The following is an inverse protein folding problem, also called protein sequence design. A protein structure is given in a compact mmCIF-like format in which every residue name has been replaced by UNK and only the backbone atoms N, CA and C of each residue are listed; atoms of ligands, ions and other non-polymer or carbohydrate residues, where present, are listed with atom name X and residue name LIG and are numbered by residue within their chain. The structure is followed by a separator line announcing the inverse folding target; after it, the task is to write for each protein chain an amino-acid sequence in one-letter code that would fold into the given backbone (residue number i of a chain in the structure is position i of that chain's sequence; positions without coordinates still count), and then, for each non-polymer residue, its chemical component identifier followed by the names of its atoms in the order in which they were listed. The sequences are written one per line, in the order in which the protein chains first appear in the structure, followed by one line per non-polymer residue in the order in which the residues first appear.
data_IF_274632846095
#
_entry.id   IF_274632846095
#
_cell.length_a   1.000
_cell.length_b   1.000
_cell.length_c   1.000
_cell.angle_alpha   90.00
_cell.angle_beta   90.00
_cell.angle_gamma   90.00
#
_symmetry.space_group_name_H-M   'P 1'
#
loop_
_entity.id
_entity.type
_entity.pdbx_description
1 polymer ?
#
# COMPACT_ATOMS: atom_id res chain seq x y z
N UNK A 1 7.15 -28.62 -2.79
CA UNK A 1 7.93 -27.97 -1.98
C UNK A 1 7.54 -27.65 -0.88
N UNK A 2 6.76 -26.94 -0.94
CA UNK A 2 5.80 -26.03 1.17
C UNK A 2 5.23 -26.82 1.49
N UNK A 3 4.55 -28.45 1.70
CA UNK A 3 4.92 -29.08 2.38
C UNK A 3 5.32 -30.11 2.83
N UNK A 4 6.78 -30.03 1.97
CA UNK A 4 7.71 -30.84 2.60
C UNK A 4 8.15 -30.13 3.33
N UNK A 5 8.45 -28.66 3.83
CA UNK A 5 9.30 -27.59 4.45
C UNK A 5 7.69 -27.81 5.74
N UNK A 6 7.07 -27.62 5.64
CA UNK A 6 5.65 -27.81 6.98
C UNK A 6 6.26 -28.94 7.57
N UNK A 7 6.10 -30.29 6.74
CA UNK A 7 5.66 -31.27 7.84
C UNK A 7 7.44 -31.59 8.52
N UNK A 8 8.83 -31.36 7.81
CA UNK A 8 10.10 -30.83 8.91
C UNK A 8 9.80 -30.15 9.82
N UNK A 9 9.32 -28.80 9.92
CA UNK A 9 9.17 -28.33 10.61
C UNK A 9 8.39 -28.75 12.34
N UNK A 10 7.27 -29.30 11.68
CA UNK A 10 6.07 -30.14 12.82
C UNK A 10 7.33 -31.19 13.23
N UNK A 11 7.57 -32.21 12.77
CA UNK A 11 8.60 -33.13 13.09
C UNK A 11 9.87 -32.26 14.32
N UNK A 12 10.17 -31.22 13.97
CA UNK A 12 11.01 -30.46 14.64
C UNK A 12 10.50 -30.14 15.91
N UNK A 13 9.52 -29.19 15.81
CA UNK A 13 8.63 -28.82 16.81
C UNK A 13 8.25 -29.94 18.23
N UNK A 14 7.81 -30.89 17.23
CA UNK A 14 7.14 -32.15 18.33
C UNK A 14 8.41 -32.86 19.20
N UNK A 15 9.95 -32.47 18.58
CA UNK A 15 11.02 -33.08 19.58
C UNK A 15 11.92 -32.23 20.69
N UNK A 16 10.86 -31.06 20.45
CA UNK A 16 10.87 -29.77 21.42
C UNK A 16 10.87 -30.10 23.16
N UNK A 17 11.75 -29.31 23.83
CA UNK A 17 10.97 -29.37 25.45
C UNK A 17 10.20 -27.80 25.27
N UNK A 18 9.04 -28.09 26.28
CA UNK A 18 8.35 -26.46 25.99
C UNK A 18 8.95 -25.39 26.07
N UNK A 19 9.82 -25.15 27.23
CA UNK A 19 10.35 -24.00 26.95
C UNK A 19 11.32 -23.54 25.79
N UNK A 20 12.25 -24.80 24.95
CA UNK A 20 12.72 -24.40 23.44
C UNK A 20 11.39 -24.17 22.65
N UNK A 21 10.28 -24.66 22.75
CA UNK A 21 9.19 -24.71 22.21
C UNK A 21 8.87 -23.18 21.66
N UNK A 22 8.14 -22.68 23.38
CA UNK A 22 7.58 -21.17 23.51
C UNK A 22 9.15 -20.69 23.23
N UNK A 23 10.42 -20.48 23.25
CA UNK A 23 11.72 -19.55 22.38
C UNK A 23 10.87 -19.69 20.98
N UNK A 24 10.58 -21.15 20.26
CA UNK A 24 10.46 -20.67 18.68
C UNK A 24 9.11 -19.83 18.60
N UNK A 25 8.05 -19.89 19.21
CA UNK A 25 6.81 -19.54 19.13
C UNK A 25 7.10 -17.74 19.39
N UNK A 26 8.10 -17.33 20.42
CA UNK A 26 8.04 -16.12 20.98
C UNK A 26 9.01 -15.66 19.53
N UNK A 27 9.59 -16.04 19.16
CA UNK A 27 10.68 -15.60 17.66
C UNK A 27 9.58 -15.53 16.35
N UNK A 28 8.61 -16.52 16.46
CA UNK A 28 8.16 -16.28 15.21
C UNK A 28 7.12 -15.31 15.09
N UNK A 29 6.60 -15.00 16.81
CA UNK A 29 6.07 -13.56 16.63
C UNK A 29 6.85 -12.38 16.28
N UNK A 30 7.94 -12.50 17.19
CA UNK A 30 8.86 -11.38 16.29
C UNK A 30 9.68 -11.36 14.61
N UNK A 31 9.50 -12.68 14.33
CA UNK A 31 9.62 -12.28 12.48
C UNK A 31 8.11 -12.30 11.90
N UNK A 32 6.81 -12.55 12.20
CA UNK A 32 5.63 -11.85 12.24
C UNK A 32 5.52 -10.44 12.35
N UNK A 33 5.88 -9.66 13.40
CA UNK A 33 5.79 -8.13 13.53
C UNK A 33 6.80 -7.75 12.54
N UNK A 34 8.34 -8.29 12.31
CA UNK A 34 9.09 -7.84 11.29
C UNK A 34 8.63 -7.41 10.25
N UNK A 35 7.56 -8.89 9.48
CA UNK A 35 7.60 -8.92 7.93
C UNK A 35 6.45 -7.46 7.78
N UNK A 36 5.65 -6.83 8.62
CA UNK A 36 4.76 -5.75 8.92
C UNK A 36 3.17 -6.51 8.77
N UNK A 37 2.49 -6.17 9.24
CA UNK A 37 0.99 -7.03 8.77
C UNK A 37 1.16 -7.37 7.01
N UNK A 38 0.76 -8.77 6.64
CA UNK A 38 0.31 -8.64 5.48
C UNK A 38 -0.81 -7.27 5.41
N UNK A 39 -0.20 -6.45 4.03
CA UNK A 39 -1.06 -5.34 3.56
C UNK A 39 -2.68 -6.25 2.79
N UNK A 40 -3.79 -5.20 3.81
CA UNK A 40 -4.79 -5.84 3.26
C UNK A 40 -4.89 -6.04 1.55
N UNK A 41 -5.81 -7.16 1.32
CA UNK A 41 -5.40 -7.67 -0.15
C UNK A 41 -6.43 -6.32 -0.52
N UNK A 42 -6.30 -5.33 -0.57
CA UNK A 42 -7.18 -4.17 -1.33
C UNK A 42 -6.47 -3.90 -2.64
N UNK A 43 -6.60 -4.69 -3.93
CA UNK A 43 -5.93 -4.87 -5.10
C UNK A 43 -6.67 -3.96 -6.11
N UNK A 44 -7.60 -3.68 -5.56
CA UNK A 44 -8.89 -3.05 -6.22
C UNK A 44 -8.95 -1.18 -5.99
N UNK A 45 -9.15 -0.64 -6.42
CA UNK A 45 -9.66 0.85 -6.47
C UNK A 45 -10.90 0.97 -5.41
N UNK A 46 -11.10 1.55 -4.61
CA UNK A 46 -12.35 2.03 -4.08
C UNK A 46 -13.14 2.99 -4.52
N UNK A 47 -13.88 2.61 -5.09
CA UNK A 47 -14.97 3.39 -6.29
C UNK A 47 -15.91 4.72 -5.46
N UNK A 48 -15.11 5.79 -5.17
CA UNK A 48 -15.09 6.94 -4.56
C UNK A 48 -15.28 8.28 -5.36
N UNK A 49 -16.52 8.63 -6.11
CA UNK A 49 -17.29 9.35 -7.15
C UNK A 49 -16.52 11.10 -6.55
N UNK A 50 -15.98 11.87 -7.60
CA UNK A 50 -15.37 12.92 -7.70
C UNK A 50 -16.97 14.03 -7.35
N UNK A 51 -16.73 15.04 -6.20
CA UNK A 51 -17.90 15.51 -5.89
C UNK A 51 -18.22 16.91 -6.88
N UNK A 52 -18.87 17.56 -6.94
CA UNK A 52 -19.65 18.45 -7.97
C UNK A 52 -18.99 19.47 -7.58
N UNK A 53 -18.09 20.05 -6.25
CA UNK A 53 -17.46 21.34 -5.90
C UNK A 53 -16.24 20.85 -5.16
N UNK A 54 -14.84 20.76 -5.76
CA UNK A 54 -13.87 20.05 -5.17
C UNK A 54 -12.85 20.69 -4.95
N UNK A 55 -11.90 20.89 -4.10
CA UNK A 55 -10.70 21.93 -3.91
C UNK A 55 -9.33 20.52 -4.31
N UNK A 56 -8.31 20.83 -4.58
CA UNK A 56 -7.18 19.82 -4.58
C UNK A 56 -6.60 19.08 -3.38
N UNK A 57 -6.59 20.06 -2.23
CA UNK A 57 -6.32 19.41 -0.98
C UNK A 57 -7.99 18.14 -1.25
N UNK A 58 -9.07 18.57 -0.85
CA UNK A 58 -10.03 17.31 -1.16
C UNK A 58 -9.88 16.76 -2.10
N UNK A 59 -9.63 15.94 -3.33
CA UNK A 59 -9.12 15.50 -4.17
C UNK A 59 -7.94 14.53 -3.96
N UNK A 60 -7.18 15.36 -2.99
CA UNK A 60 -5.49 14.31 -2.53
C UNK A 60 -6.11 13.31 -1.85
N UNK A 61 -7.16 13.80 -0.73
CA UNK A 61 -7.48 13.03 0.54
C UNK A 61 -8.80 12.08 -0.27
N UNK A 62 -9.72 12.24 -1.16
CA UNK A 62 -10.29 11.34 -1.65
C UNK A 62 -9.49 10.23 -2.97
N UNK A 63 -8.35 10.63 -3.36
CA UNK A 63 -7.86 9.36 -4.41
C UNK A 63 -6.69 8.72 -3.46
N UNK A 64 -6.23 9.06 -2.34
CA UNK A 64 -5.27 8.53 -1.27
C UNK A 64 -6.72 7.33 -0.91
N UNK A 65 -8.30 7.34 -0.55
CA UNK A 65 -8.73 6.70 -0.16
C UNK A 65 -8.74 6.09 -1.66
N UNK A 66 -9.25 6.02 -2.63
CA UNK A 66 -9.76 5.40 -3.69
C UNK A 66 -8.68 4.35 -4.12
N UNK A 67 -7.10 4.80 -3.73
CA UNK A 67 -6.23 3.69 -4.12
C UNK A 67 -5.27 3.76 -2.83
N UNK A 68 -5.70 3.07 -1.71
CA UNK A 68 -5.30 2.68 -0.73
C UNK A 68 -3.91 1.97 -0.24
N UNK A 69 -3.83 0.75 -1.58
CA UNK A 69 -2.62 -0.12 -1.82
C UNK A 69 -1.49 1.04 -2.21
N UNK A 70 -1.61 2.12 -2.36
CA UNK A 70 -0.48 2.81 -3.10
C UNK A 70 0.30 3.54 -1.76
N UNK A 71 1.58 3.17 -1.81
CA UNK A 71 2.31 3.71 -0.68
C UNK A 71 1.70 5.75 -0.19
N UNK A 72 1.69 5.78 0.67
CA UNK A 72 1.38 7.37 0.88
C UNK A 72 2.52 7.83 0.91
N UNK A 73 3.97 7.47 1.28
CA UNK A 73 4.96 8.31 1.22
C UNK A 73 5.35 9.36 0.17
N UNK A 74 5.60 7.89 -1.16
CA UNK A 74 5.45 8.53 -2.59
C UNK A 74 4.64 10.04 -3.20
N UNK A 75 3.25 9.57 -2.23
CA UNK A 75 2.34 10.57 -3.27
C UNK A 75 2.33 11.97 -2.82
N UNK A 76 2.39 11.82 -1.27
CA UNK A 76 2.20 13.03 -0.62
C UNK A 76 3.85 14.05 -1.30
N UNK A 77 4.60 13.62 -1.75
CA UNK A 77 5.87 14.49 -1.92
C UNK A 77 5.74 14.48 -3.85
N UNK A 78 4.99 14.03 -4.49
CA UNK A 78 4.38 13.92 -5.94
C UNK A 78 3.14 15.47 -5.71
N UNK A 79 2.21 14.96 -5.00
CA UNK A 79 1.08 16.33 -4.59
C UNK A 79 1.93 17.52 -4.20
N UNK A 80 3.01 17.20 -3.54
CA UNK A 80 3.43 18.97 -3.18
C UNK A 80 4.49 19.26 -4.38
N UNK A 81 4.89 18.37 -5.01
CA UNK A 81 5.72 18.92 -6.30
C UNK A 81 4.28 19.82 -7.28
N UNK A 82 3.68 18.92 -7.49
CA UNK A 82 2.35 19.72 -8.02
C UNK A 82 1.42 20.43 -7.78
N UNK A 83 1.41 21.04 -6.44
CA UNK A 83 1.40 22.29 -6.07
C UNK A 83 2.73 23.23 -6.24
N UNK A 84 3.67 23.55 -5.85
CA UNK A 84 4.67 23.88 -6.49
C UNK A 84 4.39 24.58 -8.02
N UNK A 85 4.22 23.07 -8.78
CA UNK A 85 4.54 23.33 -10.34
C UNK A 85 2.70 24.31 -10.54
N UNK A 86 1.72 24.11 -9.86
CA UNK A 86 0.56 25.04 -9.66
C UNK A 86 0.30 26.50 -10.00
N UNK A 87 1.38 26.51 -9.01
CA UNK A 87 1.60 28.12 -8.01
C UNK A 87 1.90 29.15 -9.11
N UNK A 88 3.54 28.48 -10.14
CA UNK A 88 3.99 28.63 -11.16
C UNK A 88 3.31 28.96 -12.59
N UNK A 89 2.20 27.74 -12.78
CA UNK A 89 2.09 27.87 -14.40
C UNK A 89 0.21 28.84 -14.25
N UNK A 90 -0.34 28.93 -13.40
CA UNK A 90 -1.65 29.53 -12.82
C UNK A 90 -2.82 28.83 -14.02
N UNK A 91 -2.87 27.30 -13.32
CA UNK A 91 -3.70 26.72 -14.04
C UNK A 91 -5.18 26.44 -13.20
N UNK A 92 -6.10 26.09 -13.24
CA UNK A 92 -7.27 26.13 -12.75
C UNK A 92 -7.25 24.65 -11.61
N UNK A 93 -8.27 25.26 -10.90
CA UNK A 93 -8.11 23.94 -9.86
C UNK A 93 -8.99 22.32 -10.30
N UNK A 94 -9.58 22.72 -10.71
CA UNK A 94 -10.09 21.98 -12.08
C UNK A 94 -8.77 20.73 -12.80
N UNK A 95 -7.98 21.80 -13.96
CA UNK A 95 -6.79 20.85 -14.33
C UNK A 95 -5.96 20.20 -13.39
N UNK A 96 -5.80 20.53 -12.36
CA UNK A 96 -4.66 20.23 -11.49
C UNK A 96 -5.37 18.73 -10.61
N UNK A 97 -6.87 18.71 -10.63
CA UNK A 97 -7.51 17.66 -10.14
C UNK A 97 -7.27 16.33 -10.91
N UNK A 98 -7.69 16.71 -12.63
CA UNK A 98 -7.62 15.71 -13.52
C UNK A 98 -6.50 15.17 -13.40
N UNK A 99 -4.96 15.96 -13.80
CA UNK A 99 -3.74 15.44 -13.33
C UNK A 99 -3.38 14.58 -11.99
N UNK A 100 -3.81 15.19 -11.31
CA UNK A 100 -4.02 14.39 -9.93
C UNK A 100 -4.64 12.53 -10.26
N UNK A 101 -5.87 12.89 -10.73
CA UNK A 101 -6.37 11.53 -11.25
C UNK A 101 -5.87 10.18 -12.14
N UNK A 102 -5.18 11.02 -13.31
CA UNK A 102 -4.15 10.47 -14.13
C UNK A 102 -2.94 9.87 -13.34
N UNK A 103 -2.38 10.60 -12.96
CA UNK A 103 -1.39 10.43 -11.49
C UNK A 103 -1.38 9.14 -10.81
N UNK A 104 -2.40 9.10 -10.01
CA UNK A 104 -2.76 7.98 -9.21
C UNK A 104 -3.21 7.05 -10.07
N UNK A 105 -4.10 6.72 -11.03
CA UNK A 105 -4.59 5.59 -12.21
C UNK A 105 -3.33 5.18 -13.03
N UNK A 106 -2.30 5.67 -13.29
CA UNK A 106 -0.89 5.35 -13.98
C UNK A 106 -0.50 4.80 -12.97
N UNK A 107 -0.15 4.73 -11.48
CA UNK A 107 0.45 4.61 -10.36
C UNK A 107 -0.07 3.28 -10.46
N UNK A 108 -1.33 3.23 -10.27
CA UNK A 108 -1.95 2.01 -10.14
C UNK A 108 -2.15 0.96 -10.79
N UNK A 109 -1.69 1.14 -12.05
CA UNK A 109 -1.05 0.34 -13.37
C UNK A 109 0.21 -0.34 -13.36
N UNK A 110 1.37 0.78 -12.85
CA UNK A 110 2.28 0.36 -12.66
C UNK A 110 2.80 -0.85 -11.43
N UNK A 111 1.78 -0.64 -10.24
CA UNK A 111 1.83 -1.24 -9.58
C UNK A 111 1.21 -2.63 -9.45
N UNK A 112 0.08 -2.66 -10.07
CA UNK A 112 -0.49 -4.35 -10.59
C UNK A 112 0.42 -4.84 -11.14
N UNK A 113 1.40 -4.26 -12.62
CA UNK A 113 2.15 -4.93 -13.76
C UNK A 113 3.16 -5.50 -12.44
N UNK A 114 3.78 -4.57 -11.93
CA UNK A 114 4.96 -5.21 -11.12
C UNK A 114 4.85 -6.94 -10.52
N UNK A 115 3.49 -6.76 -9.89
CA UNK A 115 2.80 -7.96 -9.05
C UNK A 115 2.51 -8.87 -9.32
N UNK A 116 2.20 -9.08 -11.35
CA UNK A 116 1.86 -10.12 -11.96
C UNK A 116 2.97 -11.13 -13.03
N UNK A 117 4.11 -10.14 -12.71
CA UNK A 117 5.91 -10.55 -12.69
C UNK A 117 6.17 -11.96 -11.74
#
# INVERSE_FOLDING_TARGET
MANARKRRLDDVLDQLTSDHFSMVAEFAEFLRTRQGEPEPDLREPVAIPRPAEESVIAAIRRLSKTYPMLAKDDLFNEASSLMTQHLMHGESGEATIDRLEAMFKDRYEAWTAERVR
#
